data_IF_731099824797
#
_entry.id   IF_731099824797
#
_cell.length_a   1.000
_cell.length_b   1.000
_cell.length_c   1.000
_cell.angle_alpha   90.00
_cell.angle_beta   90.00
_cell.angle_gamma   90.00
#
_symmetry.space_group_name_H-M   'P 1'
#
loop_
_entity.id
_entity.type
_entity.pdbx_description
1 polymer ?
#
# COMPACT_ATOMS: atom_id res chain seq x y z
N UNK A 1 14.15 40.30 41.80
CA UNK A 1 14.74 39.15 40.75
C UNK A 1 14.41 39.16 39.13
N UNK A 2 15.82 39.45 38.53
CA UNK A 2 15.42 39.99 37.52
C UNK A 2 15.53 38.87 36.47
N UNK A 3 14.31 38.05 35.94
CA UNK A 3 14.28 36.65 34.58
C UNK A 3 15.11 37.49 33.99
N UNK A 4 16.31 36.73 33.43
CA UNK A 4 17.15 37.06 32.10
C UNK A 4 16.66 36.32 31.13
N UNK A 5 16.27 37.19 29.78
CA UNK A 5 15.38 37.11 28.98
C UNK A 5 16.24 36.24 27.47
N UNK A 6 17.37 36.29 27.65
CA UNK A 6 18.05 35.19 27.32
C UNK A 6 17.70 33.54 27.26
N UNK A 7 17.86 33.17 28.68
CA UNK A 7 17.43 31.76 28.70
C UNK A 7 15.97 31.49 28.07
N UNK A 8 15.00 32.00 27.75
CA UNK A 8 13.73 31.90 27.25
C UNK A 8 14.06 31.83 25.49
N UNK A 9 15.01 32.44 25.01
CA UNK A 9 14.88 32.54 23.74
C UNK A 9 15.99 31.52 23.26
N UNK A 10 16.79 30.85 24.43
CA UNK A 10 17.32 29.32 24.06
C UNK A 10 16.30 28.07 24.20
N UNK A 11 15.76 28.28 25.18
CA UNK A 11 14.45 27.11 25.51
C UNK A 11 13.54 27.19 23.78
N UNK A 12 13.13 28.15 23.30
CA UNK A 12 12.72 28.19 22.51
C UNK A 12 13.30 27.67 20.95
N UNK A 13 14.40 28.06 20.87
CA UNK A 13 15.68 27.66 20.02
C UNK A 13 15.62 26.10 19.61
N UNK A 14 15.70 25.35 20.66
CA UNK A 14 15.96 24.04 21.02
C UNK A 14 15.20 23.39 20.31
N UNK A 15 13.40 23.73 21.47
CA UNK A 15 12.53 23.14 21.31
C UNK A 15 11.85 23.22 19.27
N UNK A 16 12.16 24.08 19.06
CA UNK A 16 11.85 24.56 17.23
C UNK A 16 12.21 23.54 16.51
N UNK A 17 13.91 23.29 16.89
CA UNK A 17 14.80 22.71 15.88
C UNK A 17 14.44 20.96 16.05
N UNK A 18 13.73 20.46 16.93
CA UNK A 18 13.43 19.17 17.62
C UNK A 18 12.30 18.38 16.95
N UNK A 19 11.16 19.85 16.87
CA UNK A 19 9.66 19.38 15.99
C UNK A 19 10.08 19.56 14.57
N UNK A 20 11.20 20.70 13.77
CA UNK A 20 11.52 20.11 12.73
C UNK A 20 12.18 19.37 11.88
N UNK A 21 12.37 18.04 12.60
CA UNK A 21 12.93 17.07 12.19
C UNK A 21 12.03 15.69 12.27
N UNK A 22 10.78 16.01 12.67
CA UNK A 22 9.65 14.85 12.97
C UNK A 22 8.47 15.36 11.45
N UNK A 23 8.89 15.52 10.66
CA UNK A 23 7.41 15.82 9.64
C UNK A 23 7.82 15.30 7.79
N UNK A 24 9.30 14.14 8.08
CA UNK A 24 9.11 13.66 6.74
C UNK A 24 8.58 12.78 6.90
N UNK A 25 6.90 12.89 6.77
CA UNK A 25 5.97 11.30 6.63
C UNK A 25 6.06 11.29 5.45
N UNK A 26 7.02 10.36 5.01
CA UNK A 26 6.81 9.49 4.01
C UNK A 26 6.04 8.50 5.16
N UNK A 27 4.48 7.99 4.37
CA UNK A 27 3.60 6.83 4.58
C UNK A 27 3.95 6.13 4.51
N UNK A 28 4.98 5.31 5.43
CA UNK A 28 5.85 4.21 5.15
C UNK A 28 4.39 3.17 5.21
N UNK A 29 4.37 1.88 4.52
CA UNK A 29 3.29 1.00 4.55
C UNK A 29 3.53 0.37 5.87
N UNK A 30 2.99 0.21 6.61
CA UNK A 30 2.90 0.18 8.00
C UNK A 30 2.73 -1.40 8.20
N UNK A 31 3.37 -1.79 8.69
CA UNK A 31 3.72 -3.77 9.36
C UNK A 31 2.38 -4.27 9.06
N UNK A 32 1.40 -3.59 9.87
CA UNK A 32 -0.12 -3.85 9.91
C UNK A 32 -0.57 -3.76 8.48
N UNK A 33 -0.43 -3.26 7.89
CA UNK A 33 -1.03 -3.70 6.11
C UNK A 33 -0.39 -4.40 5.38
N UNK A 34 0.85 -4.54 5.79
CA UNK A 34 1.56 -5.70 5.15
C UNK A 34 1.14 -7.28 5.03
N UNK A 35 0.79 -7.11 6.51
CA UNK A 35 0.50 -8.42 7.28
C UNK A 35 -0.92 -8.76 6.69
N UNK A 36 -1.88 -7.29 7.04
CA UNK A 36 -3.60 -7.98 6.57
C UNK A 36 -3.69 -8.20 4.74
N UNK A 37 -2.68 -7.37 4.04
CA UNK A 37 -2.59 -8.11 2.34
C UNK A 37 -2.28 -9.19 2.33
N UNK A 38 -1.03 -10.11 3.03
CA UNK A 38 -0.49 -11.36 2.65
C UNK A 38 -1.93 -12.23 2.91
N UNK A 39 -2.26 -11.98 4.73
CA UNK A 39 -3.42 -12.92 5.04
C UNK A 39 -4.50 -12.74 4.52
N UNK A 40 -5.17 -11.65 3.98
CA UNK A 40 -6.37 -11.82 2.94
C UNK A 40 -5.77 -12.55 1.32
N UNK A 41 -4.85 -12.67 1.00
CA UNK A 41 -4.38 -13.56 -0.20
C UNK A 41 -4.46 -14.70 0.06
N UNK A 42 -3.55 -15.18 1.11
CA UNK A 42 -3.73 -16.55 1.46
C UNK A 42 -5.22 -16.95 1.96
N UNK A 43 -5.84 -16.74 2.92
CA UNK A 43 -7.30 -16.86 3.31
C UNK A 43 -7.88 -16.94 2.00
N UNK A 44 -8.63 -16.39 1.04
CA UNK A 44 -8.67 -16.80 -0.60
C UNK A 44 -7.99 -17.68 -1.28
N UNK A 45 -6.43 -18.23 -1.12
CA UNK A 45 -6.06 -18.79 -1.89
C UNK A 45 -6.57 -20.55 -1.42
N UNK A 46 -6.25 -20.27 0.21
CA UNK A 46 -6.63 -21.57 0.96
C UNK A 46 -7.97 -22.28 0.38
N UNK A 47 -9.28 -21.31 0.21
CA UNK A 47 -10.42 -21.57 -0.36
C UNK A 47 -10.49 -22.51 -1.77
N UNK A 48 -9.27 -22.40 -2.73
CA UNK A 48 -9.06 -22.71 -3.76
C UNK A 48 -7.92 -23.49 -3.98
N UNK A 49 -7.23 -24.17 -2.91
CA UNK A 49 -6.21 -24.94 -2.61
C UNK A 49 -5.20 -24.65 -3.68
N UNK A 50 -5.05 -23.31 -3.55
CA UNK A 50 -3.71 -22.62 -4.33
C UNK A 50 -2.51 -22.39 -3.28
N UNK A 51 -1.46 -22.54 -3.51
CA UNK A 51 -0.30 -22.90 -2.40
C UNK A 51 -0.26 -21.31 -1.84
N UNK A 52 0.19 -21.20 -0.71
CA UNK A 52 0.19 -20.34 -0.06
C UNK A 52 1.23 -18.75 -0.66
N UNK A 53 1.28 -17.50 -0.52
CA UNK A 53 2.04 -16.79 -1.12
C UNK A 53 3.18 -16.07 0.44
N UNK A 54 4.19 -15.63 0.06
CA UNK A 54 5.07 -15.81 0.96
C UNK A 54 5.61 -14.10 0.60
N UNK A 55 5.26 -12.97 1.62
CA UNK A 55 6.13 -11.58 1.17
C UNK A 55 7.68 -11.83 0.53
N UNK A 56 7.75 -10.79 -0.53
CA UNK A 56 8.77 -10.59 -1.13
C UNK A 56 9.54 -9.17 -1.08
N UNK A 57 10.11 -8.47 -0.93
CA UNK A 57 10.47 -7.14 -0.27
C UNK A 57 10.78 -6.52 -1.59
N UNK A 58 11.67 -7.61 -2.90
CA UNK A 58 11.75 -6.71 -4.15
C UNK A 58 10.65 -6.48 -4.40
N UNK A 59 9.49 -7.18 -4.78
CA UNK A 59 8.15 -6.92 -4.86
C UNK A 59 7.56 -5.80 -4.37
N UNK A 60 7.73 -5.76 -3.18
CA UNK A 60 7.33 -4.33 -2.40
C UNK A 60 7.96 -3.05 -2.86
N UNK A 61 9.24 -3.04 -3.03
CA UNK A 61 10.22 -1.89 -3.36
C UNK A 61 9.68 -1.77 -4.77
N UNK A 62 9.83 -2.57 -5.89
CA UNK A 62 9.00 -2.16 -7.07
C UNK A 62 7.89 -1.35 -6.94
N UNK A 63 6.86 -1.86 -6.04
CA UNK A 63 5.41 -1.81 -6.08
C UNK A 63 5.09 -0.36 -5.49
N UNK A 64 6.00 -0.03 -4.69
CA UNK A 64 6.49 1.65 -3.74
C UNK A 64 6.99 2.63 -4.59
N UNK A 65 8.11 2.12 -5.36
CA UNK A 65 8.53 3.03 -6.20
C UNK A 65 7.51 3.12 -7.21
N UNK A 66 6.54 2.78 -7.87
CA UNK A 66 5.74 2.95 -8.63
C UNK A 66 4.75 3.72 -8.17
N UNK A 67 3.94 3.65 -7.01
CA UNK A 67 2.77 4.07 -6.26
C UNK A 67 3.39 5.57 -5.75
N UNK A 68 4.50 5.74 -5.67
CA UNK A 68 5.01 7.09 -5.08
C UNK A 68 5.41 7.87 -6.02
N UNK A 69 4.74 7.68 -7.18
CA UNK A 69 5.19 8.49 -8.51
C UNK A 69 3.69 9.08 -8.62
N UNK A 70 2.71 8.79 -7.79
CA UNK A 70 1.31 9.14 -8.06
C UNK A 70 0.96 8.33 -9.18
N UNK A 71 0.50 7.19 -10.09
CA UNK A 71 0.48 6.84 -11.19
C UNK A 71 -1.07 6.92 -11.67
N UNK A 72 -1.12 7.22 -12.94
CA UNK A 72 -2.42 6.95 -13.76
C UNK A 72 -2.92 5.48 -14.39
N UNK A 73 -2.06 4.53 -13.93
CA UNK A 73 -2.17 3.09 -15.12
C UNK A 73 -1.01 2.40 -14.38
N UNK A 74 -0.88 1.49 -15.05
CA UNK A 74 -0.15 0.02 -14.66
C UNK A 74 1.49 0.50 -14.94
N UNK A 75 1.96 -0.14 -14.03
CA UNK A 75 3.48 -0.04 -14.17
C UNK A 75 4.34 -0.66 -15.37
N UNK A 76 5.33 0.12 -15.86
CA UNK A 76 5.92 -0.46 -16.80
C UNK A 76 7.08 -1.62 -16.58
N UNK A 77 7.01 -2.84 -17.39
CA UNK A 77 7.75 -3.84 -17.38
C UNK A 77 9.33 -3.61 -16.83
N UNK A 78 9.64 -2.70 -16.55
CA UNK A 78 11.48 -2.39 -16.09
C UNK A 78 10.92 -1.95 -14.70
N UNK A 79 9.97 -1.39 -14.48
CA UNK A 79 10.08 -1.07 -12.75
C UNK A 79 9.41 -2.50 -12.21
N UNK A 80 8.83 -3.30 -12.44
CA UNK A 80 7.79 -4.53 -12.19
C UNK A 80 8.48 -5.81 -12.38
N UNK A 81 9.84 -5.66 -12.97
CA UNK A 81 10.83 -6.97 -13.25
C UNK A 81 10.15 -7.92 -13.91
N UNK A 82 9.04 -7.90 -15.14
CA UNK A 82 8.11 -9.25 -15.87
C UNK A 82 7.31 -9.83 -14.20
N UNK A 83 6.85 -9.30 -13.13
CA UNK A 83 6.02 -9.62 -12.22
C UNK A 83 4.81 -8.93 -12.66
N UNK A 84 3.86 -9.81 -12.48
CA UNK A 84 2.48 -9.60 -12.43
C UNK A 84 1.99 -8.39 -11.77
N UNK A 85 0.81 -7.76 -12.14
CA UNK A 85 0.43 -6.15 -10.95
C UNK A 85 -1.12 -6.03 -11.27
N UNK A 86 -1.62 -5.81 -10.18
CA UNK A 86 -2.70 -5.64 -9.78
C UNK A 86 -2.62 -3.85 -8.93
N UNK A 87 -3.47 -3.14 -9.48
CA UNK A 87 -3.91 -1.54 -9.07
C UNK A 87 -4.86 -1.21 -8.18
N UNK A 88 -4.75 -0.10 -7.38
CA UNK A 88 -6.03 0.20 -6.16
C UNK A 88 -5.93 1.78 -6.52
N UNK A 89 -6.74 2.60 -6.80
CA UNK A 89 -6.99 3.73 -6.33
C UNK A 89 -7.92 4.03 -5.28
N UNK A 90 -7.98 4.41 -4.52
CA UNK A 90 -8.92 4.60 -3.31
C UNK A 90 -8.76 6.25 -2.30
N UNK A 91 -9.66 6.67 -0.89
CA UNK A 91 -9.68 8.04 -0.69
C UNK A 91 -8.87 7.35 0.60
N UNK A 92 -7.88 8.45 1.08
CA UNK A 92 -7.08 8.65 2.92
C UNK A 92 -7.85 7.31 3.70
N UNK A 93 -8.96 7.32 3.51
CA UNK A 93 -9.59 6.64 4.29
C UNK A 93 -10.09 4.82 4.21
N UNK A 94 -8.86 4.44 2.79
CA UNK A 94 -9.45 2.67 2.49
C UNK A 94 -7.91 2.63 3.16
N UNK A 95 -7.97 2.05 3.86
CA UNK A 95 -6.76 0.82 4.03
C UNK A 95 -6.49 -0.61 2.62
N UNK A 96 -5.47 -1.06 2.95
CA UNK A 96 -4.80 -2.04 1.87
C UNK A 96 -5.89 -2.99 1.64
N UNK A 97 -6.40 -3.62 3.20
CA UNK A 97 -7.44 -4.64 2.91
C UNK A 97 -8.47 -4.41 2.58
N UNK A 98 -9.42 -2.75 2.00
CA UNK A 98 -10.23 -2.65 1.44
C UNK A 98 -10.15 -2.64 0.50
N UNK A 99 -8.80 -2.31 -0.27
CA UNK A 99 -8.44 -2.46 -1.76
C UNK A 99 -8.22 -3.99 -1.94
N UNK A 100 -7.42 -4.77 -1.60
CA UNK A 100 -7.69 -6.60 -0.98
C UNK A 100 -8.88 -6.98 -1.28
N UNK A 101 -9.73 -6.49 -0.52
CA UNK A 101 -10.94 -7.66 -0.73
C UNK A 101 -11.74 -6.98 -2.04
N UNK A 102 -12.08 -5.90 -2.42
CA UNK A 102 -12.38 -5.00 -3.40
C UNK A 102 -12.05 -6.16 -4.64
N UNK A 103 -10.74 -6.26 -5.11
CA UNK A 103 -9.86 -7.40 -5.95
C UNK A 103 -10.77 -8.54 -5.83
N UNK A 104 -10.85 -9.45 -4.65
CA UNK A 104 -11.30 -10.51 -4.37
C UNK A 104 -12.77 -10.68 -4.52
N UNK A 105 -13.36 -9.25 -4.44
CA UNK A 105 -15.29 -9.24 -4.73
C UNK A 105 -15.59 -9.49 -5.89
N UNK A 106 -14.75 -9.44 -7.12
CA UNK A 106 -14.12 -9.46 -8.55
C UNK A 106 -14.64 -10.94 -8.84
N UNK A 107 -14.03 -12.00 -8.31
CA UNK A 107 -14.67 -13.37 -8.28
C UNK A 107 -15.90 -13.93 -9.06
N UNK A 108 -17.44 -12.97 -8.11
CA UNK A 108 -18.60 -13.03 -8.06
C UNK A 108 -18.93 -12.74 -10.06
N UNK A 109 -17.84 -11.86 -10.36
CA UNK A 109 -18.44 -11.66 -12.00
C UNK A 109 -17.38 -12.27 -13.09
N UNK A 110 -16.69 -13.83 -12.34
CA UNK A 110 -15.58 -14.22 -13.67
C UNK A 110 -16.86 -15.06 -13.98
N UNK A 111 -16.86 -15.54 -15.27
CA UNK A 111 -17.18 -16.48 -16.47
C UNK A 111 -16.39 -17.31 -17.39
N UNK A 112 -16.10 -18.74 -16.84
CA UNK A 112 -14.54 -18.88 -17.61
C UNK A 112 -13.59 -18.58 -17.22
N UNK A 113 -13.01 -18.34 -18.50
CA UNK A 113 -11.31 -17.48 -18.81
C UNK A 113 -11.74 -15.85 -18.69
N UNK A 114 -12.92 -15.30 -18.78
CA UNK A 114 -13.09 -13.87 -18.09
C UNK A 114 -14.16 -13.83 -17.57
N UNK A 115 -14.87 -12.29 -18.00
CA UNK A 115 -15.81 -11.69 -17.31
C UNK A 115 -17.15 -11.67 -17.60
N UNK A 116 -17.88 -11.52 -16.31
CA UNK A 116 -19.20 -11.03 -17.26
C UNK A 116 -19.84 -9.79 -18.31
N UNK A 117 -20.72 -10.14 -18.63
CA UNK A 117 -20.78 -8.96 -19.96
C UNK A 117 -20.75 -7.57 -19.04
N UNK A 118 -19.94 -6.68 -19.54
CA UNK A 118 -19.74 -5.33 -18.70
C UNK A 118 -19.29 -5.26 -17.12
N UNK A 119 -18.37 -6.35 -17.21
CA UNK A 119 -17.90 -6.49 -15.60
C UNK A 119 -16.40 -6.22 -15.94
N UNK A 120 -15.73 -5.72 -14.35
CA UNK A 120 -14.55 -6.11 -14.56
C UNK A 120 -13.85 -7.39 -13.78
N UNK A 121 -13.10 -7.94 -14.10
CA UNK A 121 -12.62 -9.10 -13.38
C UNK A 121 -11.10 -9.46 -13.05
N UNK A 122 -9.75 -8.33 -13.79
CA UNK A 122 -8.76 -8.40 -14.10
C UNK A 122 -7.99 -8.92 -13.02
N UNK A 123 -8.58 -8.38 -11.79
CA UNK A 123 -8.16 -8.53 -10.14
C UNK A 123 -7.78 -9.73 -9.88
N UNK A 124 -9.09 -10.88 -10.05
CA UNK A 124 -8.84 -11.70 -9.57
C UNK A 124 -8.96 -12.57 -10.56
N UNK A 125 -7.87 -13.80 -10.57
CA UNK A 125 -7.78 -14.90 -11.37
C UNK A 125 -7.32 -16.00 -10.75
N UNK A 126 -7.73 -17.32 -10.70
CA UNK A 126 -7.93 -18.39 -10.04
C UNK A 126 -6.83 -19.42 -10.87
#
# INVERSE_FOLDING_TARGET
LIYQPYLLLFMHSSLVLSISLLHLIHAAVEQADLNSILQSHNKERSLSSAAEMKWDDKLSTSASKWADTCPDGHSPDDIRNGASENLGWGWPTMNASDVVQQWIAEKADVVGDGCAPGKQCGHYKI
#
